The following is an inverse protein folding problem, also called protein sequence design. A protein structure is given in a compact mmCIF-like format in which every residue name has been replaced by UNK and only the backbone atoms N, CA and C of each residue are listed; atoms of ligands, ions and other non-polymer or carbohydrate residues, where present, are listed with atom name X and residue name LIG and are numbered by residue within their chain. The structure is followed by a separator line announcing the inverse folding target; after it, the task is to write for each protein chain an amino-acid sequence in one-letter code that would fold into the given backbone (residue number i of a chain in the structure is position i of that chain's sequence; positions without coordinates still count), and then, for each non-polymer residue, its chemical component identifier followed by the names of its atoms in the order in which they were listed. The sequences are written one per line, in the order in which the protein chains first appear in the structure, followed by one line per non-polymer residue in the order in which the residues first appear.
data_IF_194159009825
#
_entry.id   IF_194159009825
#
_cell.length_a   1.000
_cell.length_b   1.000
_cell.length_c   1.000
_cell.angle_alpha   90.00
_cell.angle_beta   90.00
_cell.angle_gamma   90.00
#
_symmetry.space_group_name_H-M   'P 1'
#
loop_
_entity.id
_entity.type
_entity.pdbx_description
1 polymer ?
#
# COMPACT_ATOMS: atom_id res chain seq x y z
N UNK A 1 -6.60 1.78 -14.69
CA UNK A 1 -6.30 2.27 -14.07
C UNK A 1 -6.67 2.22 -12.35
N UNK A 2 -6.14 1.04 -11.91
CA UNK A 2 -6.46 0.61 -10.23
C UNK A 2 -5.06 0.20 -9.67
N UNK A 3 -5.14 1.33 -8.74
CA UNK A 3 -3.90 1.51 -8.08
C UNK A 3 -4.26 1.12 -6.83
N UNK A 4 -3.68 0.05 -5.90
CA UNK A 4 -4.37 -0.50 -4.44
C UNK A 4 -5.58 -1.61 -4.16
N UNK A 5 -5.61 -2.31 -5.72
CA UNK A 5 -6.52 -3.51 -5.05
C UNK A 5 -6.24 -4.43 -4.06
N UNK A 6 -4.88 -4.77 -3.86
CA UNK A 6 -4.24 -5.66 -3.06
C UNK A 6 -4.44 -5.13 -1.41
N UNK A 7 -4.67 -3.85 -1.24
CA UNK A 7 -5.42 -3.26 -0.04
C UNK A 7 -6.48 -4.00 0.92
N UNK A 8 -7.36 -3.85 0.01
CA UNK A 8 -9.04 -4.08 -0.21
C UNK A 8 -9.12 -5.47 -0.05
N UNK A 9 -10.59 -6.12 1.23
CA UNK A 9 -10.30 -7.61 0.94
C UNK A 9 -11.44 -7.62 0.11
N UNK A 10 -11.34 -8.42 -0.65
CA UNK A 10 -11.77 -8.72 -2.09
C UNK A 10 -13.30 -9.36 -2.10
N UNK A 11 -13.92 -8.68 -1.55
CA UNK A 11 -15.14 -8.73 -1.40
C UNK A 11 -16.49 -8.27 0.19
N UNK A 12 -15.81 -7.45 0.76
CA UNK A 12 -15.90 -6.90 2.31
C UNK A 12 -15.50 -5.39 2.07
N UNK A 13 -15.70 -4.41 1.28
CA UNK A 13 -15.80 -3.07 1.49
C UNK A 13 -16.33 -1.95 2.97
N UNK A 14 -15.84 -3.07 4.26
CA UNK A 14 -15.69 -2.21 5.23
C UNK A 14 -14.56 -2.05 6.15
N UNK A 15 -14.61 -0.83 6.47
CA UNK A 15 -13.05 -0.44 6.89
C UNK A 15 -12.52 -0.68 7.90
N UNK A 16 -13.22 -2.20 8.96
CA UNK A 16 -12.74 -2.96 9.71
C UNK A 16 -12.40 -4.56 8.77
N UNK A 17 -12.46 -4.63 7.64
CA UNK A 17 -11.92 -5.52 6.75
C UNK A 17 -10.94 -5.58 5.71
N UNK A 18 -10.30 -4.36 5.72
CA UNK A 18 -9.64 -4.51 4.78
C UNK A 18 -8.22 -5.37 5.32
N UNK A 19 -7.43 -5.55 4.35
CA UNK A 19 -6.57 -6.79 4.40
C UNK A 19 -5.11 -5.95 4.98
N UNK A 20 -4.88 -4.88 4.24
CA UNK A 20 -3.82 -3.58 4.70
C UNK A 20 -4.43 -2.35 4.62
N UNK A 21 -3.87 -1.44 5.41
CA UNK A 21 -4.69 0.46 5.73
C UNK A 21 -3.05 1.07 5.45
N UNK A 22 -2.88 1.54 4.33
CA UNK A 22 -1.81 2.27 4.04
C UNK A 22 -2.22 3.63 4.71
N UNK A 23 -1.35 4.22 5.94
CA UNK A 23 -1.73 5.44 6.47
C UNK A 23 -0.83 6.36 6.49
N UNK A 24 0.81 6.63 5.68
CA UNK A 24 1.32 7.36 5.45
C UNK A 24 2.16 6.61 3.93
N UNK A 25 2.56 7.78 2.89
CA UNK A 25 3.53 7.41 2.39
C UNK A 25 5.08 8.60 2.35
N UNK A 26 6.19 8.16 1.74
CA UNK A 26 7.18 9.05 1.71
C UNK A 26 8.08 8.36 0.56
N UNK A 27 8.43 9.38 -0.64
CA UNK A 27 9.44 9.51 -1.63
C UNK A 27 10.81 9.36 -1.25
N UNK A 28 11.95 8.34 -1.23
CA UNK A 28 13.10 8.09 -1.13
C UNK A 28 14.09 8.98 -2.33
N UNK A 29 15.21 9.66 -2.05
CA UNK A 29 15.82 9.74 -2.77
C UNK A 29 16.06 9.09 -4.46
N UNK A 30 16.39 8.10 -3.94
CA UNK A 30 15.81 7.26 -4.92
C UNK A 30 14.90 6.61 -6.18
N UNK A 31 13.95 7.62 -5.46
CA UNK A 31 12.43 7.66 -6.25
C UNK A 31 11.60 6.65 -6.05
N UNK A 32 11.89 5.70 -4.81
CA UNK A 32 11.12 4.52 -4.30
C UNK A 32 10.00 5.52 -3.67
N UNK A 33 8.82 4.55 -3.24
CA UNK A 33 7.87 5.06 -3.28
C UNK A 33 7.28 4.02 -1.61
N UNK A 34 7.93 4.62 -0.21
CA UNK A 34 7.27 4.19 1.08
C UNK A 34 5.75 4.01 1.23
N UNK A 35 5.02 3.00 1.92
CA UNK A 35 3.80 3.01 2.09
C UNK A 35 3.56 2.46 3.71
N UNK A 36 3.63 3.39 4.88
CA UNK A 36 3.39 2.02 5.94
C UNK A 36 1.74 1.85 6.19
N UNK A 37 1.72 0.45 6.24
CA UNK A 37 0.39 -0.25 6.76
C UNK A 37 0.30 -0.92 8.37
N UNK A 38 -0.03 -0.26 8.82
CA UNK A 38 -0.86 -0.03 10.23
C UNK A 38 -1.87 -1.74 10.86
N UNK A 39 -2.34 -2.21 9.69
CA UNK A 39 -3.05 -3.38 9.68
C UNK A 39 -2.09 -4.53 9.96
N UNK A 40 -1.47 -4.40 8.61
CA UNK A 40 -0.51 -5.86 8.55
C UNK A 40 0.87 -5.09 9.48
N UNK A 41 1.16 -4.52 9.84
CA UNK A 41 2.42 -4.37 10.23
C UNK A 41 3.48 -3.88 9.67
N UNK A 42 3.48 -3.53 8.39
CA UNK A 42 4.51 -3.40 7.83
C UNK A 42 4.55 -2.35 6.76
N UNK A 43 6.27 -2.14 6.10
CA UNK A 43 6.37 -0.76 5.71
C UNK A 43 6.45 -1.32 4.04
N UNK A 44 5.76 -0.73 3.25
CA UNK A 44 6.11 -1.83 1.36
C UNK A 44 7.04 -0.89 1.06
N UNK A 45 8.25 -1.00 -0.20
CA UNK A 45 8.75 -0.45 -1.11
C UNK A 45 8.29 -0.57 -2.24
N UNK A 46 7.91 -0.12 -2.99
CA UNK A 46 7.45 0.32 -4.38
C UNK A 46 9.13 1.02 -5.26
N UNK A 47 9.32 0.44 -6.07
CA UNK A 47 10.27 0.67 -7.09
C UNK A 47 9.42 0.10 -8.18
N UNK A 48 9.77 1.40 -9.47
CA UNK A 48 9.43 0.91 -10.79
C UNK A 48 11.12 0.55 -11.46
N UNK A 49 10.41 -0.48 -12.43
CA UNK A 49 11.43 -1.23 -13.48
C UNK A 49 11.63 -0.39 -14.46
N UNK A 50 10.79 0.36 -15.10
CA UNK A 50 10.79 0.96 -16.70
C UNK A 50 10.28 0.14 -17.64
N UNK A 51 8.95 -1.01 -17.52
CA UNK A 51 8.47 -1.90 -18.40
C UNK A 51 7.27 -0.95 -18.24
#
# INVERSE_FOLDING_TARGET
TEIATGFADAGRPLPDAALHRPVGVAVAPDGALFISDDVGGRIWRVTWNGE
#
